data_IF_096521635597
#
_entry.id   IF_096521635597
#
_cell.length_a   1.000
_cell.length_b   1.000
_cell.length_c   1.000
_cell.angle_alpha   90.00
_cell.angle_beta   90.00
_cell.angle_gamma   90.00
#
_symmetry.space_group_name_H-M   'P 1'
#
loop_
_entity.id
_entity.type
_entity.pdbx_description
1 polymer ?
#
# COMPACT_ATOMS: atom_id res chain seq x y z
N UNK A 1 -2.47 -11.31 28.64
CA UNK A 1 -2.01 -10.01 27.67
C UNK A 1 -3.04 -9.14 27.75
N UNK A 2 -2.56 -7.56 27.75
CA UNK A 2 -3.77 -6.44 27.47
C UNK A 2 -3.96 -6.13 26.37
N UNK A 3 -5.17 -5.50 25.70
CA UNK A 3 -5.99 -5.07 24.65
C UNK A 3 -4.70 -4.25 23.83
N UNK A 4 -4.32 -3.73 24.84
CA UNK A 4 -3.17 -2.68 24.01
C UNK A 4 -2.07 -3.52 23.17
N UNK A 5 -1.28 -3.78 24.36
CA UNK A 5 -0.25 -4.69 24.16
C UNK A 5 -0.61 -5.81 22.68
N UNK A 6 -1.72 -6.46 22.94
CA UNK A 6 -1.88 -7.25 21.79
C UNK A 6 -2.22 -6.36 20.20
N UNK A 7 -2.95 -5.38 20.21
CA UNK A 7 -2.81 -4.39 19.46
C UNK A 7 -1.54 -4.07 18.82
N UNK A 8 -0.52 -3.64 19.44
CA UNK A 8 0.75 -3.01 18.97
C UNK A 8 1.56 -4.81 18.62
N UNK A 9 1.18 -6.03 18.71
CA UNK A 9 1.70 -7.21 18.43
C UNK A 9 1.53 -7.05 16.56
N UNK A 10 -0.06 -7.38 16.50
CA UNK A 10 -0.16 -7.52 15.24
C UNK A 10 0.05 -6.34 14.21
N UNK A 11 -0.04 -5.15 15.11
CA UNK A 11 0.26 -4.01 13.99
C UNK A 11 2.11 -4.01 13.66
N UNK A 12 2.89 -4.50 14.81
CA UNK A 12 3.96 -4.78 14.22
C UNK A 12 4.03 -6.05 13.45
N UNK A 13 3.80 -7.01 13.70
CA UNK A 13 3.29 -8.33 12.57
C UNK A 13 3.19 -7.86 11.33
N UNK A 14 1.83 -6.88 11.23
CA UNK A 14 1.43 -6.09 9.93
C UNK A 14 2.35 -5.31 8.94
N UNK A 15 3.17 -4.73 10.04
CA UNK A 15 4.38 -4.05 9.51
C UNK A 15 5.43 -4.46 8.87
N UNK A 16 5.91 -5.45 9.75
CA UNK A 16 7.13 -6.80 9.20
C UNK A 16 6.77 -7.00 8.03
N UNK A 17 5.23 -7.52 7.47
CA UNK A 17 4.42 -8.57 6.73
C UNK A 17 4.75 -7.07 5.05
N UNK A 18 4.42 -6.18 5.71
CA UNK A 18 4.40 -5.37 4.47
C UNK A 18 5.75 -4.96 4.00
N UNK A 19 6.36 -4.35 5.15
CA UNK A 19 7.99 -4.10 4.69
C UNK A 19 8.29 -5.42 3.71
N UNK A 20 8.45 -6.90 4.30
CA UNK A 20 8.79 -7.57 3.25
C UNK A 20 8.40 -8.03 2.35
N UNK A 21 6.87 -7.75 2.01
CA UNK A 21 6.30 -7.63 0.67
C UNK A 21 6.49 -6.23 -0.46
N UNK A 22 6.96 -5.25 0.25
CA UNK A 22 7.76 -4.15 -0.21
C UNK A 22 8.85 -4.37 -1.06
N UNK A 23 9.67 -5.12 0.03
CA UNK A 23 11.25 -5.36 -0.46
C UNK A 23 11.60 -6.28 -1.13
N UNK A 24 10.50 -7.52 -1.24
CA UNK A 24 10.29 -8.59 -2.11
C UNK A 24 9.88 -7.84 -3.93
N UNK A 25 8.88 -7.33 -3.65
CA UNK A 25 8.26 -6.34 -4.82
C UNK A 25 9.40 -5.64 -5.50
N UNK A 26 10.53 -4.72 -4.47
CA UNK A 26 11.02 -4.02 -5.06
C UNK A 26 12.61 -5.40 -5.75
N UNK A 27 12.82 -6.09 -5.44
CA UNK A 27 13.67 -6.98 -5.93
C UNK A 27 13.20 -7.53 -7.07
N UNK A 28 11.98 -7.74 -7.33
CA UNK A 28 11.21 -7.91 -8.92
C UNK A 28 11.73 -7.33 -9.84
N UNK A 29 12.80 -7.82 -10.49
CA UNK A 29 12.79 -6.99 -11.88
C UNK A 29 11.92 -6.71 -13.30
N UNK A 30 10.64 -5.64 -12.61
CA UNK A 30 9.69 -5.68 -13.19
C UNK A 30 10.12 -4.83 -14.33
N UNK A 31 9.83 -5.03 -15.80
CA UNK A 31 9.71 -4.29 -16.88
C UNK A 31 8.89 -2.72 -16.46
N UNK A 32 9.25 -2.22 -15.70
CA UNK A 32 8.34 -0.99 -15.41
C UNK A 32 9.33 0.16 -14.99
N UNK A 33 9.62 0.72 -16.06
CA UNK A 33 10.61 2.17 -15.50
C UNK A 33 10.47 2.88 -14.66
N UNK A 34 11.57 3.66 -14.20
CA UNK A 34 12.24 4.55 -12.66
C UNK A 34 11.63 3.52 -11.64
N UNK A 35 11.46 2.93 -11.64
CA UNK A 35 11.35 2.11 -10.18
C UNK A 35 9.90 1.97 -9.67
N UNK A 36 9.20 1.93 -10.78
CA UNK A 36 7.58 2.30 -10.90
C UNK A 36 7.40 0.52 -10.15
N UNK A 37 6.33 0.33 -8.80
CA UNK A 37 5.97 -0.52 -8.49
C UNK A 37 4.67 -1.39 -8.58
N UNK A 38 4.11 -2.31 -8.85
CA UNK A 38 2.55 -2.52 -8.67
C UNK A 38 1.48 -2.37 -7.55
N UNK A 39 2.70 -2.33 -6.30
CA UNK A 39 1.56 -2.18 -5.05
C UNK A 39 1.37 -3.42 -4.24
N UNK A 40 2.15 -4.07 -4.27
CA UNK A 40 1.60 -5.65 -3.59
C UNK A 40 1.58 -5.36 -2.07
N UNK A 41 2.34 -4.78 -1.74
CA UNK A 41 2.49 -4.34 -0.31
C UNK A 41 0.49 -3.32 0.42
N UNK A 42 0.47 -2.80 -0.44
CA UNK A 42 -1.31 -2.27 -0.32
C UNK A 42 -2.28 -3.57 0.22
N UNK A 43 -2.09 -4.64 0.06
CA UNK A 43 -2.55 -5.32 0.56
C UNK A 43 -3.01 -5.34 2.37
N UNK A 44 -1.30 -5.11 2.75
CA UNK A 44 -1.57 -4.75 3.91
C UNK A 44 -2.15 -3.57 4.58
N UNK A 45 -2.11 -2.91 3.56
CA UNK A 45 -2.63 -1.10 4.07
C UNK A 45 -4.36 -2.03 4.20
N UNK A 46 -4.76 -2.63 3.14
CA UNK A 46 -6.75 -2.86 3.27
C UNK A 46 -6.94 -3.52 4.56
N UNK A 47 -5.98 -4.61 4.48
CA UNK A 47 -5.72 -5.70 5.66
C UNK A 47 -6.02 -4.72 7.07
N UNK A 48 -4.88 -3.63 7.44
CA UNK A 48 -4.98 -2.71 8.38
C UNK A 48 -6.05 -2.20 8.48
N UNK A 49 -6.83 -1.33 7.89
CA UNK A 49 -7.78 -0.21 8.03
C UNK A 49 -9.36 -1.28 7.97
N UNK A 50 -9.41 -2.44 7.48
CA UNK A 50 -10.71 -3.37 8.04
C UNK A 50 -10.44 -3.98 9.17
N UNK A 51 -9.37 -4.61 9.65
CA UNK A 51 -8.89 -5.19 10.64
C UNK A 51 -9.21 -3.85 12.16
N UNK A 52 -8.91 -2.61 12.23
CA UNK A 52 -8.06 -1.66 13.08
C UNK A 52 -8.77 -0.33 12.62
N UNK A 53 -7.98 0.33 12.21
CA UNK A 53 -8.89 1.88 11.35
C UNK A 53 -7.71 2.44 10.75
N UNK A 54 -8.43 3.73 10.23
CA UNK A 54 -7.21 4.81 9.29
C UNK A 54 -6.10 4.89 10.11
N UNK A 55 -5.96 5.34 11.10
CA UNK A 55 -4.89 5.81 12.08
C UNK A 55 -3.63 4.49 12.08
N UNK A 56 -4.56 3.53 12.83
CA UNK A 56 -3.15 2.30 12.39
C UNK A 56 -3.09 2.03 10.96
N UNK A 57 -3.53 2.27 9.77
CA UNK A 57 -3.01 1.62 8.45
C UNK A 57 -2.51 3.13 8.24
N UNK A 58 -2.20 4.12 8.47
CA UNK A 58 -1.31 5.10 8.29
C UNK A 58 0.03 4.87 8.75
N UNK A 59 0.28 4.23 10.08
CA UNK A 59 0.91 3.95 11.04
C UNK A 59 2.08 2.81 10.43
N UNK A 60 1.54 1.97 9.81
CA UNK A 60 1.65 0.75 9.17
C UNK A 60 2.61 1.42 7.55
N UNK A 61 1.51 2.15 7.33
CA UNK A 61 2.72 2.74 5.25
C UNK A 61 3.78 3.50 6.01
N UNK A 62 3.55 4.27 6.79
CA UNK A 62 4.34 5.21 7.37
C UNK A 62 5.93 4.17 7.35
N UNK A 63 5.64 4.05 8.31
CA UNK A 63 7.35 2.48 8.83
C UNK A 63 7.09 1.66 8.07
N UNK A 64 6.22 1.10 6.79
CA UNK A 64 7.02 0.48 5.90
C UNK A 64 7.55 0.78 4.88
N UNK A 65 7.42 2.23 4.47
CA UNK A 65 8.25 3.17 3.63
C UNK A 65 9.27 3.75 3.97
N UNK A 66 9.56 3.54 5.32
CA UNK A 66 11.35 4.06 6.45
C UNK A 66 11.30 2.95 6.67
N UNK A 67 11.00 1.81 7.41
CA UNK A 67 11.52 0.71 7.19
C UNK A 67 12.39 -0.51 5.60
N UNK A 68 11.58 -0.39 5.32
CA UNK A 68 11.91 -1.15 3.49
C UNK A 68 12.91 0.22 3.35
N UNK A 69 12.93 1.55 3.45
CA UNK A 69 14.24 2.21 2.45
C UNK A 69 15.04 2.25 3.58
N UNK A 70 15.62 2.04 4.77
CA UNK A 70 16.33 2.27 5.21
C UNK A 70 16.96 0.56 5.44
N UNK A 71 16.47 -0.74 5.50
CA UNK A 71 16.93 -1.82 5.00
C UNK A 71 17.69 -2.19 3.54
N UNK A 72 17.25 -1.15 2.69
CA UNK A 72 17.34 -1.50 1.62
C UNK A 72 19.14 0.04 0.92
N UNK A 73 18.79 0.49 2.02
CA UNK A 73 20.22 1.64 2.03
C UNK A 73 19.71 2.74 1.10
N UNK A 74 18.21 3.21 0.75
CA UNK A 74 17.78 3.60 -0.58
C UNK A 74 16.67 4.93 0.02
N UNK A 75 16.85 5.64 1.33
CA UNK A 75 16.22 5.99 1.81
C UNK A 75 16.66 7.57 1.47
N UNK A 76 15.85 8.50 1.20
CA UNK A 76 15.70 9.64 0.51
C UNK A 76 16.07 9.51 -0.94
N UNK A 77 16.32 8.54 -1.96
CA UNK A 77 16.61 8.08 -2.68
C UNK A 77 15.34 8.49 -4.02
N UNK A 78 15.37 9.11 -5.04
CA UNK A 78 14.60 9.21 -6.01
C UNK A 78 13.23 8.11 -6.35
N UNK A 79 13.90 6.61 -6.03
CA UNK A 79 12.98 5.40 -5.35
C UNK A 79 12.33 5.53 -4.34
N UNK A 80 12.71 6.09 -3.53
CA UNK A 80 12.50 5.84 -2.15
C UNK A 80 10.70 7.43 -2.39
N UNK A 81 11.36 8.56 -3.12
CA UNK A 81 10.25 9.16 -2.90
C UNK A 81 8.84 8.95 -4.01
N UNK A 82 9.58 7.83 -4.79
CA UNK A 82 8.65 7.21 -5.98
C UNK A 82 7.67 6.52 -4.87
N UNK A 83 7.94 5.59 -4.09
CA UNK A 83 7.31 4.69 -3.05
C UNK A 83 6.36 5.53 -2.29
N UNK A 84 6.98 6.36 -1.68
CA UNK A 84 6.63 7.47 -0.60
C UNK A 84 5.51 8.44 -1.61
N UNK A 85 5.10 8.41 -2.71
CA UNK A 85 4.40 9.18 -3.04
C UNK A 85 2.84 8.56 -4.01
N UNK A 86 3.85 6.88 -4.12
CA UNK A 86 2.39 6.03 -3.93
C UNK A 86 1.71 5.38 -2.86
N UNK A 87 2.42 5.23 -2.11
CA UNK A 87 1.73 4.90 -0.69
C UNK A 87 1.04 6.02 -0.08
N UNK A 88 1.37 7.41 -0.34
CA UNK A 88 0.61 8.71 0.37
C UNK A 88 -0.97 8.48 -0.49
N UNK A 89 -0.89 8.16 -1.71
CA UNK A 89 -2.11 8.84 -2.83
C UNK A 89 -3.23 7.41 -2.36
N UNK A 90 -2.52 5.98 -2.38
CA UNK A 90 -3.23 4.96 -2.46
C UNK A 90 -3.67 4.63 -0.69
N UNK A 91 -3.05 5.33 0.31
CA UNK A 91 -3.67 5.16 1.79
C UNK A 91 -4.88 6.50 1.56
N UNK A 92 -4.74 7.48 1.07
CA UNK A 92 -5.69 8.63 1.12
C UNK A 92 -6.92 7.82 0.34
N UNK A 93 -7.06 6.99 -0.98
CA UNK A 93 -8.04 6.68 -1.53
C UNK A 93 -8.21 5.38 -1.02
N UNK A 94 -7.50 4.89 0.04
CA UNK A 94 -8.43 3.88 0.94
C UNK A 94 -9.21 4.89 1.64
N UNK A 95 -8.70 5.39 2.46
CA UNK A 95 -9.33 5.98 3.71
C UNK A 95 -10.81 6.98 2.75
N UNK A 96 -10.39 7.57 1.56
CA UNK A 96 -12.10 8.25 0.85
C UNK A 96 -13.25 6.97 0.60
N UNK A 97 -12.35 6.14 0.15
CA UNK A 97 -13.10 4.67 -0.34
C UNK A 97 -14.25 4.29 0.89
N UNK A 98 -13.21 4.04 2.11
CA UNK A 98 -14.53 3.39 3.25
C UNK A 98 -14.72 4.69 3.97
N UNK A 99 -14.40 6.02 3.81
CA UNK A 99 -15.69 7.07 4.45
C UNK A 99 -16.59 7.10 3.54
N UNK A 100 -16.78 7.00 2.44
CA UNK A 100 -17.84 7.62 1.58
C UNK A 100 -18.94 6.73 1.18
N UNK A 101 -18.32 5.15 0.71
CA UNK A 101 -18.61 4.49 -0.06
C UNK A 101 -18.46 3.13 1.07
N UNK A 102 -19.90 2.59 0.45
CA UNK A 102 -19.69 0.92 1.14
C UNK A 102 -19.08 -0.31 -0.10
N UNK A 103 -18.10 0.18 -0.41
CA UNK A 103 -17.45 -0.81 -1.82
C UNK A 103 -16.92 -2.14 -1.10
N UNK A 104 -17.19 -3.06 -2.01
CA UNK A 104 -16.47 -4.07 -1.79
C UNK A 104 -14.68 -4.32 -1.67
N UNK A 105 -14.09 -5.11 -0.70
CA UNK A 105 -12.84 -5.16 -0.54
C UNK A 105 -11.99 -4.96 -1.80
N UNK A 106 -12.41 -5.76 -3.00
CA UNK A 106 -11.85 -5.59 -4.15
C UNK A 106 -11.55 -4.97 -5.29
N UNK A 107 -13.02 -3.53 -4.43
CA UNK A 107 -13.14 -2.79 -5.55
C UNK A 107 -12.05 -1.28 -4.92
N UNK A 108 -11.90 -1.45 -3.52
CA UNK A 108 -11.59 -0.54 -3.19
C UNK A 108 -10.04 -0.58 -3.31
N UNK A 109 -9.64 -2.01 -3.33
CA UNK A 109 -7.92 -2.85 -4.45
C UNK A 109 -8.30 -1.91 -5.17
N UNK A 110 -8.46 -2.37 -5.98
CA UNK A 110 -8.29 -1.44 -7.03
C UNK A 110 -8.12 0.46 -7.59
N UNK A 111 -9.21 0.94 -6.59
CA UNK A 111 -9.03 2.23 -6.61
C UNK A 111 -7.96 2.69 -5.61
N UNK A 112 -7.35 1.60 -4.62
CA UNK A 112 -6.11 1.76 -4.23
C UNK A 112 -4.98 1.89 -4.87
N UNK A 113 -4.70 0.75 -6.19
CA UNK A 113 -3.48 0.28 -6.99
C UNK A 113 -4.05 1.32 -8.31
N UNK A 114 -4.86 2.37 -8.41
CA UNK A 114 -4.48 3.11 -9.22
C UNK A 114 -4.23 4.47 -8.20
N UNK A 115 -4.62 4.11 -7.12
CA UNK A 115 -4.24 5.50 -6.57
C UNK A 115 -2.54 6.03 -6.26
N UNK A 116 -2.40 4.14 -6.39
CA UNK A 116 -0.82 4.13 -6.04
C UNK A 116 0.27 4.95 -7.11
N UNK A 117 -0.52 4.43 -8.30
CA UNK A 117 0.21 4.29 -10.21
C UNK A 117 0.23 5.97 -10.40
N UNK A 118 -1.01 6.69 -9.88
CA UNK A 118 -1.15 7.69 -9.82
C UNK A 118 0.39 8.90 -9.21
N UNK A 119 0.22 8.44 -7.31
CA UNK A 119 1.28 9.14 -6.87
C UNK A 119 2.29 8.39 -7.48
N UNK A 120 2.90 7.68 -7.64
CA UNK A 120 4.52 7.35 -8.25
C UNK A 120 4.28 8.43 -9.78
N UNK A 121 3.59 8.20 -10.22
CA UNK A 121 3.66 9.11 -11.73
C UNK A 121 3.92 10.55 -11.45
N UNK A 122 3.27 10.97 -10.41
CA UNK A 122 3.13 12.77 -10.21
C UNK A 122 4.89 12.80 -9.70
N UNK A 123 5.04 11.85 -8.17
CA UNK A 123 6.36 12.24 -8.13
C UNK A 123 7.35 12.16 -9.36
N UNK A 124 7.56 11.51 -10.40
CA UNK A 124 8.59 10.89 -10.91
C UNK A 124 8.18 12.33 -12.20
N UNK A 125 6.84 12.77 -12.91
CA UNK A 125 6.98 14.12 -13.17
C UNK A 125 7.86 15.20 -12.37
N UNK A 126 7.22 15.32 -11.12
CA UNK A 126 8.15 16.38 -10.34
C UNK A 126 9.98 16.68 -10.17
N UNK A 127 10.05 15.18 -10.38
CA UNK A 127 11.66 14.62 -9.78
C UNK A 127 12.38 15.12 -11.45
N UNK A 128 12.06 14.50 -12.49
CA UNK A 128 11.90 15.12 -14.27
C UNK A 128 11.66 15.81 -14.62
N UNK A 129 11.16 17.15 -13.93
CA UNK A 129 10.20 17.95 -14.48
C UNK A 129 10.09 17.76 -16.29
N UNK A 130 9.79 17.15 -16.51
CA UNK A 130 8.75 16.33 -17.84
C UNK A 130 7.49 16.11 -17.72
N UNK A 131 6.71 16.53 -18.27
CA UNK A 131 5.57 15.83 -18.69
C UNK A 131 5.15 14.66 -19.69
N UNK A 132 6.20 14.48 -20.49
CA UNK A 132 6.15 13.21 -21.40
C UNK A 132 6.54 11.69 -19.99
N UNK A 133 6.66 12.07 -19.10
CA UNK A 133 6.86 10.63 -18.11
C UNK A 133 5.26 10.45 -17.83
N UNK A 134 4.23 11.58 -17.63
CA UNK A 134 2.79 11.34 -17.55
C UNK A 134 2.20 10.48 -18.55
N UNK A 135 2.74 9.82 -19.86
CA UNK A 135 2.25 8.88 -20.61
C UNK A 135 2.04 7.17 -20.00
N UNK A 136 3.48 7.48 -19.05
CA UNK A 136 3.47 5.56 -18.39
C UNK A 136 2.06 5.54 -17.64
N UNK A 137 1.52 6.47 -17.43
CA UNK A 137 0.03 6.32 -16.83
C UNK A 137 -1.02 5.32 -17.24
N UNK A 138 -0.61 5.42 -18.99
CA UNK A 138 -2.05 4.23 -19.00
C UNK A 138 -1.32 2.87 -18.79
N UNK A 139 0.38 2.61 -19.15
CA UNK A 139 0.47 1.32 -18.69
C UNK A 139 -0.09 1.10 -17.04
N UNK A 140 0.20 2.19 -16.09
CA UNK A 140 0.01 1.99 -14.88
C UNK A 140 -1.09 1.53 -14.20
N UNK A 141 -2.18 1.99 -15.15
CA UNK A 141 -3.58 1.93 -15.14
C UNK A 141 -3.88 0.24 -15.58
N UNK A 142 -3.39 0.24 -16.95
CA UNK A 142 -3.68 -1.47 -17.32
C UNK A 142 -3.05 -2.29 -16.63
N UNK A 143 -2.10 -2.40 -15.68
CA UNK A 143 -1.68 -3.11 -14.48
C UNK A 143 -2.19 -2.66 -13.44
N UNK A 144 -2.53 -2.02 -12.86
CA UNK A 144 -3.30 -1.14 -11.27
C UNK A 144 -4.71 -2.58 -11.20
N UNK A 145 -5.20 -2.46 -12.53
CA UNK A 145 -6.64 -2.97 -12.22
C UNK A 145 -6.75 -4.59 -11.74
N UNK A 146 -5.23 -5.73 -12.87
CA UNK A 146 -5.33 -7.07 -12.72
C UNK A 146 -4.68 -7.31 -11.06
N UNK A 147 -3.82 -6.04 -10.63
CA UNK A 147 -2.64 -6.37 -9.36
C UNK A 147 -4.01 -6.12 -8.49
N UNK A 148 -5.10 -4.98 -8.71
CA UNK A 148 -5.75 -4.80 -7.47
C UNK A 148 -6.90 -5.43 -7.57
N UNK A 149 -7.19 -6.85 -8.70
CA UNK A 149 -8.10 -7.83 -8.01
C UNK A 149 -7.66 -8.62 -7.60
N UNK A 150 -6.26 -9.16 -7.66
CA UNK A 150 -5.00 -10.28 -6.79
C UNK A 150 -5.65 -10.03 -5.55
N UNK A 151 -4.43 -7.95 -5.26
CA UNK A 151 -4.31 -7.93 -3.97
C UNK A 151 -5.89 -7.99 -2.93
N UNK A 152 -6.88 -7.13 -3.89
CA UNK A 152 -8.13 -7.50 -3.02
C UNK A 152 -8.66 -8.76 -2.49
N UNK A 153 -8.42 -9.84 -3.92
CA UNK A 153 -8.55 -11.51 -3.09
C UNK A 153 -8.04 -11.46 -2.02
N UNK A 154 -6.99 -11.57 -2.04
CA UNK A 154 -5.80 -11.89 -1.14
C UNK A 154 -5.96 -11.29 0.45
N UNK A 155 -6.17 -9.73 0.20
CA UNK A 155 -6.99 -9.30 1.52
C UNK A 155 -8.20 -9.07 1.87
N UNK A 156 -9.30 -9.66 1.13
CA UNK A 156 -10.70 -10.26 1.48
C UNK A 156 -10.13 -11.35 2.27
N UNK A 157 -9.61 -12.51 1.57
CA UNK A 157 -8.95 -13.92 2.51
C UNK A 157 -8.55 -13.69 3.92
N UNK A 158 -7.34 -12.93 4.31
CA UNK A 158 -7.03 -12.57 5.30
C UNK A 158 -7.53 -11.89 6.33
N UNK A 159 -8.20 -10.52 5.91
CA UNK A 159 -9.46 -10.44 6.84
C UNK A 159 -10.33 -11.29 7.27
N UNK A 160 -10.98 -12.21 6.47
CA UNK A 160 -11.65 -13.41 6.81
C UNK A 160 -11.13 -14.12 7.92
N UNK A 161 -9.98 -14.89 7.48
CA UNK A 161 -9.63 -15.69 8.54
C UNK A 161 -9.42 -14.89 9.96
N UNK A 162 -8.39 -13.47 10.21
CA UNK A 162 -8.15 -12.87 10.85
C UNK A 162 -8.62 -12.08 11.60
N UNK A 163 -10.26 -11.75 11.24
CA UNK A 163 -11.30 -10.99 12.05
C UNK A 163 -11.78 -11.62 13.44
N UNK A 164 -11.56 -12.83 12.87
CA UNK A 164 -12.23 -13.57 14.21
C UNK A 164 -11.62 -13.54 15.32
N UNK A 165 -10.16 -13.33 15.21
CA UNK A 165 -9.39 -12.72 16.39
C UNK A 165 -8.86 -11.04 17.13
N UNK A 166 -9.56 -10.47 15.81
CA UNK A 166 -9.31 -8.76 16.11
C UNK A 166 -10.80 -8.08 16.65
N UNK A 167 -11.82 -8.97 16.71
CA UNK A 167 -13.16 -8.37 16.89
C UNK A 167 -13.18 -7.70 18.00
N UNK A 168 -12.54 -7.94 19.31
CA UNK A 168 -12.52 -6.94 20.46
C UNK A 168 -11.40 -6.20 20.29
N UNK A 169 -10.56 -5.82 19.27
CA UNK A 169 -9.70 -4.62 19.17
C UNK A 169 -9.69 -3.41 18.60
N UNK A 170 -11.11 -3.75 17.52
CA UNK A 170 -11.39 -2.02 17.03
C UNK A 170 -12.07 -1.16 18.24
N UNK A 171 -11.06 -0.20 18.17
CA UNK A 171 -11.35 0.82 19.05
C UNK A 171 -12.66 2.19 18.23
#
# INVERSE_FOLDING_TARGET
MNKKTRKLVYIAMLTTLAVALHTFEASLALPLPYGIKLGFANIISLVTIELFSAKEMAIVNILRVVLAGLLRGSIFSYTWFISAGGVLLSSIAIMLVRKFTKLPMVSTSIVSAIGHGVGQILVVVYIYQSWAMATWIIALFATSIPTGIFTGIIANTIVKYLSKYTKNMKA
#
